data_IF_351501931113
#
_entry.id   IF_351501931113
#
_cell.length_a   1.000
_cell.length_b   1.000
_cell.length_c   1.000
_cell.angle_alpha   90.00
_cell.angle_beta   90.00
_cell.angle_gamma   90.00
#
_symmetry.space_group_name_H-M   'P 1'
#
loop_
_entity.id
_entity.type
_entity.pdbx_description
1 polymer ?
#
# COMPACT_ATOMS: atom_id res chain seq x y z
N UNK A 1 17.26 -15.72 -31.49
CA UNK A 1 18.15 -15.14 -30.15
C UNK A 1 17.25 -15.47 -28.84
N UNK A 2 18.01 -16.93 -29.02
CA UNK A 2 17.60 -17.53 -27.90
C UNK A 2 17.17 -17.04 -26.24
N UNK A 3 16.11 -17.20 -25.68
CA UNK A 3 16.22 -16.66 -24.05
C UNK A 3 16.89 -18.09 -23.26
N UNK A 4 18.15 -18.35 -22.47
CA UNK A 4 18.15 -18.70 -21.53
C UNK A 4 17.02 -19.32 -20.68
N UNK A 5 16.54 -20.19 -20.05
CA UNK A 5 15.45 -20.54 -19.28
C UNK A 5 16.09 -19.69 -17.68
N UNK A 6 15.12 -19.07 -16.68
CA UNK A 6 16.09 -18.75 -15.47
C UNK A 6 16.15 -20.02 -14.58
N UNK A 7 16.07 -20.81 -14.73
CA UNK A 7 16.85 -21.99 -14.15
C UNK A 7 18.50 -22.11 -14.38
N UNK A 8 19.18 -20.89 -14.66
CA UNK A 8 20.59 -21.32 -14.82
C UNK A 8 21.45 -20.17 -13.87
N UNK A 9 20.38 -19.43 -13.02
CA UNK A 9 21.03 -18.44 -12.42
C UNK A 9 21.55 -19.14 -11.05
N UNK A 10 22.81 -19.08 -10.79
CA UNK A 10 23.65 -20.11 -9.68
C UNK A 10 23.23 -19.56 -8.21
N UNK A 11 22.51 -20.05 -7.56
CA UNK A 11 22.72 -19.89 -6.34
C UNK A 11 20.49 -19.55 -5.95
N UNK A 12 20.17 -19.47 -6.85
CA UNK A 12 18.07 -19.76 -6.73
C UNK A 12 17.95 -20.81 -6.52
N UNK A 13 17.59 -21.87 -5.30
CA UNK A 13 16.82 -22.46 -5.09
C UNK A 13 15.26 -22.44 -5.32
N UNK A 14 14.71 -23.51 -6.06
CA UNK A 14 13.03 -23.11 -6.06
C UNK A 14 12.82 -24.39 -5.10
N UNK A 15 11.18 -24.39 -4.51
CA UNK A 15 10.57 -25.70 -3.80
C UNK A 15 11.38 -25.94 -2.75
N UNK A 16 12.09 -24.85 -2.08
CA UNK A 16 12.55 -25.27 -0.59
C UNK A 16 11.40 -25.45 0.77
N UNK A 17 10.87 -26.21 1.18
CA UNK A 17 10.17 -26.32 2.89
C UNK A 17 11.08 -25.31 3.51
N UNK A 18 9.95 -24.28 3.83
CA UNK A 18 10.66 -23.27 4.81
C UNK A 18 11.38 -23.55 6.47
N UNK A 19 10.25 -25.23 6.48
CA UNK A 19 10.40 -25.36 7.98
C UNK A 19 11.84 -25.79 8.22
N UNK A 20 12.90 -26.14 7.18
CA UNK A 20 14.04 -26.02 7.74
C UNK A 20 15.12 -25.20 8.43
N UNK A 21 14.50 -23.95 8.25
CA UNK A 21 15.11 -22.70 7.92
C UNK A 21 14.71 -21.77 8.62
N UNK A 22 14.37 -22.54 9.70
CA UNK A 22 13.85 -21.41 10.92
C UNK A 22 15.04 -21.47 12.13
N UNK A 23 15.53 -20.31 12.21
CA UNK A 23 16.26 -19.43 13.59
C UNK A 23 15.49 -18.14 13.40
N UNK A 24 15.05 -17.64 14.11
CA UNK A 24 14.47 -16.13 14.14
C UNK A 24 15.83 -15.33 14.52
N UNK A 25 16.54 -14.78 13.66
CA UNK A 25 17.09 -13.51 13.91
C UNK A 25 16.55 -12.26 13.24
N UNK A 26 15.72 -11.63 14.02
CA UNK A 26 15.15 -10.40 13.65
C UNK A 26 16.54 -9.63 13.52
N UNK A 27 17.02 -9.12 11.94
CA UNK A 27 17.57 -8.00 11.84
C UNK A 27 18.48 -8.38 10.96
N UNK A 28 17.43 -7.95 9.33
CA UNK A 28 18.29 -8.56 7.92
C UNK A 28 17.43 -7.17 7.25
N UNK A 29 18.01 -6.74 6.22
CA UNK A 29 17.92 -5.68 4.76
C UNK A 29 16.53 -6.61 4.60
N UNK A 30 15.01 -5.34 4.85
CA UNK A 30 13.90 -5.56 4.34
C UNK A 30 13.68 -6.08 2.85
N UNK A 31 14.04 -7.06 2.06
CA UNK A 31 13.77 -7.63 0.78
C UNK A 31 12.00 -8.11 0.68
N UNK A 32 11.03 -7.26 1.48
CA UNK A 32 9.74 -7.50 0.94
C UNK A 32 9.43 -6.67 -0.46
N UNK A 33 10.17 -7.17 -1.51
CA UNK A 33 9.10 -6.73 -2.69
C UNK A 33 7.96 -7.17 -2.47
N UNK A 34 6.64 -6.73 -2.49
CA UNK A 34 5.32 -7.28 -2.60
C UNK A 34 5.10 -7.78 -3.82
N UNK A 35 5.66 -9.16 -3.89
CA UNK A 35 5.46 -9.94 -5.39
C UNK A 35 4.23 -9.72 -5.46
N UNK A 36 3.77 -9.16 -6.86
CA UNK A 36 2.16 -9.67 -7.28
C UNK A 36 1.92 -11.23 -7.62
N UNK A 37 1.16 -11.54 -6.15
CA UNK A 37 1.10 -13.28 -6.43
C UNK A 37 0.23 -13.75 -7.19
N UNK A 38 0.13 -15.06 -7.97
CA UNK A 38 -0.57 -15.36 -8.58
C UNK A 38 -1.79 -15.70 -8.34
N UNK A 39 -2.60 -15.85 -9.21
CA UNK A 39 -4.20 -16.22 -9.08
C UNK A 39 -4.46 -17.21 -7.98
N UNK A 40 -3.80 -18.61 -7.88
CA UNK A 40 -3.81 -19.47 -7.52
C UNK A 40 -3.34 -19.22 -5.95
N UNK A 41 -2.42 -18.28 -4.86
CA UNK A 41 -1.85 -18.45 -3.82
C UNK A 41 -2.59 -17.44 -3.66
N UNK A 42 -4.00 -16.44 -4.61
CA UNK A 42 -4.60 -15.32 -3.73
C UNK A 42 -5.81 -16.08 -3.33
N UNK A 43 -6.05 -17.11 -4.15
CA UNK A 43 -7.27 -18.00 -3.68
C UNK A 43 -7.29 -18.37 -2.58
N UNK A 44 -6.07 -19.01 -2.40
CA UNK A 44 -5.90 -20.01 -0.83
C UNK A 44 -5.86 -18.64 0.75
N UNK A 45 -5.65 -17.04 0.45
CA UNK A 45 -5.62 -16.40 1.46
C UNK A 45 -7.63 -16.73 1.43
N UNK A 46 -8.50 -16.78 0.49
CA UNK A 46 -9.76 -16.60 0.98
C UNK A 46 -9.69 -18.29 1.82
N UNK A 47 -9.47 -19.40 1.02
CA UNK A 47 -9.40 -21.03 1.23
C UNK A 47 -9.17 -21.35 2.58
N UNK A 48 -8.01 -20.56 3.07
CA UNK A 48 -7.47 -20.53 4.45
C UNK A 48 -8.52 -20.11 5.30
N UNK A 49 -9.26 -18.85 5.25
CA UNK A 49 -9.58 -18.22 5.75
C UNK A 49 -11.23 -18.66 5.94
N UNK A 50 -11.71 -18.88 4.91
CA UNK A 50 -13.75 -19.02 5.35
C UNK A 50 -14.10 -19.97 5.75
N UNK A 51 -13.37 -21.37 5.81
CA UNK A 51 -13.77 -22.47 6.88
C UNK A 51 -13.62 -22.45 7.69
N UNK A 52 -12.65 -21.27 8.36
CA UNK A 52 -12.63 -21.32 9.77
C UNK A 52 -13.51 -20.88 10.84
N UNK A 53 -14.16 -19.81 9.81
CA UNK A 53 -15.51 -19.29 10.16
C UNK A 53 -16.90 -19.87 9.89
N UNK A 54 -17.14 -20.82 9.15
CA UNK A 54 -18.09 -21.84 8.70
C UNK A 54 -19.04 -20.61 7.87
N UNK A 55 -17.87 -20.05 6.69
CA UNK A 55 -18.61 -19.30 5.99
C UNK A 55 -17.86 -19.93 4.41
N UNK A 56 -18.92 -20.11 3.72
CA UNK A 56 -18.38 -20.58 1.65
C UNK A 56 -18.25 -19.53 1.26
N UNK A 57 -17.52 -19.52 -0.20
CA UNK A 57 -18.14 -18.77 -1.38
C UNK A 57 -18.33 -19.67 -2.83
N UNK A 58 -18.46 -19.40 -3.65
CA UNK A 58 -18.63 -20.04 -4.91
C UNK A 58 -17.25 -19.93 -5.55
N UNK A 59 -16.66 -20.92 -6.23
CA UNK A 59 -15.83 -20.25 -7.40
C UNK A 59 -15.70 -18.81 -7.81
N UNK A 60 -16.94 -18.77 -8.79
CA UNK A 60 -17.30 -17.38 -8.82
C UNK A 60 -16.67 -16.23 -8.32
N UNK A 61 -17.10 -16.20 -7.07
CA UNK A 61 -16.91 -15.26 -6.18
C UNK A 61 -15.40 -14.71 -5.98
N UNK A 62 -14.28 -15.76 -5.47
CA UNK A 62 -13.70 -16.35 -5.26
C UNK A 62 -12.86 -15.51 -6.21
N UNK A 63 -13.12 -16.13 -7.67
CA UNK A 63 -12.48 -15.30 -8.59
C UNK A 63 -12.53 -13.81 -8.92
N UNK A 64 -13.94 -13.28 -8.87
CA UNK A 64 -14.16 -11.73 -8.75
C UNK A 64 -12.95 -11.09 -7.80
N UNK A 65 -12.78 -11.64 -6.63
CA UNK A 65 -12.72 -10.90 -5.89
C UNK A 65 -10.92 -10.65 -5.96
N UNK A 66 -10.12 -12.23 -6.41
CA UNK A 66 -9.13 -12.10 -6.78
C UNK A 66 -8.66 -10.89 -7.98
N UNK A 67 -9.40 -11.18 -8.93
CA UNK A 67 -9.49 -10.11 -10.32
C UNK A 67 -9.34 -8.80 -9.88
N UNK A 68 -10.34 -7.97 -8.84
CA UNK A 68 -10.47 -6.77 -8.76
C UNK A 68 -9.21 -6.58 -8.04
N UNK A 69 -8.60 -7.45 -7.57
CA UNK A 69 -7.53 -7.53 -5.98
C UNK A 69 -6.02 -7.45 -6.81
N UNK A 70 -6.44 -7.30 -8.24
CA UNK A 70 -4.91 -6.73 -9.07
C UNK A 70 -3.10 -7.25 -8.40
N UNK A 71 -3.40 -8.67 -7.98
CA UNK A 71 -2.03 -9.53 -7.31
C UNK A 71 -1.68 -8.97 -6.20
N UNK A 72 -2.32 -8.03 -5.43
CA UNK A 72 -2.50 -7.45 -4.37
C UNK A 72 -3.02 -8.71 -3.13
N UNK A 73 -2.67 -9.09 -2.10
CA UNK A 73 -3.14 -10.00 -0.97
C UNK A 73 -3.84 -9.04 -0.17
N UNK A 74 -3.34 -7.34 -0.11
CA UNK A 74 -3.84 -6.82 0.87
C UNK A 74 -5.11 -6.31 0.93
N UNK A 75 -5.77 -6.45 -0.47
CA UNK A 75 -6.97 -5.98 -1.12
C UNK A 75 -8.09 -7.31 -1.21
N UNK A 76 -7.40 -8.44 -2.06
CA UNK A 76 -7.93 -9.84 -1.12
C UNK A 76 -8.71 -10.08 0.28
N UNK A 77 -7.51 -9.73 1.15
CA UNK A 77 -8.14 -9.73 2.26
C UNK A 77 -9.16 -8.26 2.75
N UNK A 78 -9.32 -7.31 2.48
CA UNK A 78 -10.38 -5.94 2.77
C UNK A 78 -11.85 -6.56 1.56
N UNK A 79 -11.56 -7.02 0.55
CA UNK A 79 -12.92 -7.31 -0.21
C UNK A 79 -13.36 -8.42 0.18
N UNK A 80 -12.32 -9.57 0.77
CA UNK A 80 -13.35 -10.70 1.26
C UNK A 80 -13.76 -10.79 2.58
N UNK A 81 -13.38 -9.68 3.46
CA UNK A 81 -13.73 -9.47 4.82
C UNK A 81 -14.96 -8.31 4.99
N UNK A 82 -14.89 -8.13 4.00
CA UNK A 82 -15.95 -6.91 3.74
C UNK A 82 -17.24 -7.47 3.16
N UNK A 83 -16.91 -8.47 2.29
CA UNK A 83 -18.37 -9.74 1.71
C UNK A 83 -18.29 -10.28 2.59
N UNK A 84 -17.91 -10.86 3.44
CA UNK A 84 -18.50 -11.74 4.41
C UNK A 84 -18.90 -11.07 5.80
N UNK A 85 -18.61 -10.07 6.20
CA UNK A 85 -18.97 -9.27 7.31
C UNK A 85 -21.16 -8.72 6.31
N UNK A 86 -20.83 -8.49 5.23
CA UNK A 86 -22.58 -8.76 4.26
C UNK A 86 -22.99 -9.79 4.71
N UNK A 87 -22.19 -11.00 4.68
CA UNK A 87 -23.23 -12.11 4.31
C UNK A 87 -23.34 -12.81 5.84
N UNK A 88 -22.83 -12.51 6.95
CA UNK A 88 -22.99 -12.48 8.00
C UNK A 88 -24.32 -11.52 8.78
N UNK A 89 -24.04 -10.00 8.05
CA UNK A 89 -25.31 -9.57 8.47
C UNK A 89 -26.72 -9.69 7.80
N UNK A 90 -26.92 -10.75 7.18
CA UNK A 90 -27.65 -11.20 6.46
C UNK A 90 -27.74 -12.84 6.81
N UNK A 91 -27.33 -12.69 7.99
CA UNK A 91 -27.14 -14.08 8.54
C UNK A 91 -27.20 -15.04 8.12
N UNK A 92 -26.32 -15.44 6.47
CA UNK A 92 -26.16 -16.59 5.60
C UNK A 92 -24.78 -16.88 5.68
N UNK A 93 -24.40 -18.35 5.68
CA UNK A 93 -23.12 -18.61 5.72
C UNK A 93 -22.39 -18.86 4.27
N UNK A 94 -23.54 -18.35 3.24
CA UNK A 94 -22.72 -18.48 1.49
C UNK A 94 -22.80 -16.94 1.44
N UNK A 95 -21.44 -16.44 1.10
CA UNK A 95 -21.51 -15.25 0.08
C UNK A 95 -22.16 -15.54 -1.13
N UNK A 96 -22.58 -14.10 -1.83
CA UNK A 96 -23.36 -13.88 -2.56
C UNK A 96 -22.81 -13.05 -3.66
N UNK A 97 -23.72 -12.73 -4.97
CA UNK A 97 -22.91 -11.38 -5.88
C UNK A 97 -23.37 -10.70 -4.72
N UNK A 98 -24.53 -9.99 -4.14
CA UNK A 98 -25.11 -9.17 -3.45
C UNK A 98 -24.25 -8.68 -2.30
N UNK A 99 -23.62 -9.53 -1.64
CA UNK A 99 -22.24 -9.89 -0.54
C UNK A 99 -21.04 -9.20 -0.99
N UNK A 100 -20.46 -9.63 -2.37
CA UNK A 100 -19.71 -9.40 -2.96
C UNK A 100 -19.71 -8.02 -3.44
N UNK A 101 -20.86 -7.33 -3.96
CA UNK A 101 -20.88 -5.84 -4.42
C UNK A 101 -20.80 -4.95 -3.45
N UNK A 102 -21.60 -5.36 -2.13
CA UNK A 102 -21.37 -4.21 -0.90
C UNK A 102 -19.72 -4.71 -0.32
N UNK A 103 -19.91 -5.52 -0.76
CA UNK A 103 -18.24 -6.20 0.23
C UNK A 103 -17.37 -5.04 -0.82
N UNK A 104 -17.14 -5.10 -1.79
CA UNK A 104 -16.03 -3.89 -3.03
C UNK A 104 -16.86 -2.28 -2.71
N UNK A 105 -17.94 -1.71 -2.49
CA UNK A 105 -18.19 -0.97 -2.10
C UNK A 105 -17.60 -0.08 -0.94
N UNK A 106 -18.01 -1.44 -0.04
CA UNK A 106 -17.17 -0.95 1.69
C UNK A 106 -15.77 -0.91 1.66
N UNK A 107 -15.13 -1.57 0.97
CA UNK A 107 -14.06 -1.91 0.87
C UNK A 107 -13.22 -0.65 0.00
N UNK A 108 -13.73 -0.05 -0.65
CA UNK A 108 -13.65 1.15 -1.35
C UNK A 108 -13.30 2.33 -0.20
N UNK A 109 -14.66 2.67 0.01
CA UNK A 109 -14.96 3.51 1.67
C UNK A 109 -14.20 3.08 2.66
N UNK A 110 -13.73 2.01 3.30
CA UNK A 110 -12.52 2.02 4.09
C UNK A 110 -11.08 2.47 3.39
N UNK A 111 -10.82 1.64 2.28
CA UNK A 111 -9.45 2.47 1.76
C UNK A 111 -9.50 3.89 1.93
N UNK A 112 -10.64 4.52 1.63
CA UNK A 112 -10.62 5.86 1.08
C UNK A 112 -10.85 6.57 2.59
N UNK A 113 -11.35 6.07 3.38
CA UNK A 113 -11.48 6.59 5.13
C UNK A 113 -9.76 6.65 5.84
N UNK A 114 -9.54 5.24 5.73
CA UNK A 114 -7.74 4.86 5.50
C UNK A 114 -6.78 6.33 5.18
N UNK A 115 -7.26 6.77 3.58
CA UNK A 115 -6.68 7.57 3.38
C UNK A 115 -6.79 8.59 3.82
N UNK A 116 -8.27 9.18 3.98
CA UNK A 116 -8.73 10.56 4.60
C UNK A 116 -7.91 11.00 6.42
N UNK A 117 -8.29 9.12 7.09
CA UNK A 117 -7.45 9.65 8.29
C UNK A 117 -6.04 10.20 8.62
N UNK A 118 -5.42 9.31 7.25
CA UNK A 118 -3.87 9.45 6.96
C UNK A 118 -3.52 10.94 7.08
N UNK A 119 -4.44 11.08 5.94
CA UNK A 119 -4.29 12.75 5.57
C UNK A 119 -4.47 14.05 6.30
N UNK A 120 -5.42 13.60 6.67
CA UNK A 120 -5.98 14.01 8.46
C UNK A 120 -4.63 14.22 9.53
N UNK A 121 -4.54 13.22 9.59
CA UNK A 121 -3.36 13.32 10.55
C UNK A 121 -2.15 14.01 10.05
N UNK A 122 -1.31 14.17 9.04
CA UNK A 122 -0.71 14.15 8.41
C UNK A 122 -0.44 15.85 8.24
N UNK A 123 -1.71 16.22 7.83
CA UNK A 123 -1.74 17.90 8.23
C UNK A 123 -2.04 18.63 9.49
N UNK A 124 -2.42 17.83 10.31
CA UNK A 124 -3.13 18.59 11.88
C UNK A 124 -1.77 19.09 12.57
N UNK A 125 -2.26 20.43 12.87
CA UNK A 125 -1.30 20.99 13.87
C UNK A 125 -2.10 21.87 14.82
N UNK A 126 -1.97 21.81 15.85
CA UNK A 126 -2.43 22.87 16.66
C UNK A 126 -2.11 24.64 16.74
N UNK A 127 -0.94 24.49 15.51
CA UNK A 127 -0.65 26.05 15.18
C UNK A 127 -0.93 26.04 13.66
N UNK A 128 -0.50 27.28 13.27
CA UNK A 128 -0.64 27.76 11.95
C UNK A 128 0.45 26.92 11.41
N UNK A 129 0.79 26.48 9.90
CA UNK A 129 1.32 25.46 9.36
C UNK A 129 1.25 25.56 7.98
N UNK A 130 2.79 25.30 7.04
CA UNK A 130 2.19 24.58 6.08
C UNK A 130 2.37 22.84 5.44
N UNK A 131 1.82 22.65 6.48
CA UNK A 131 2.15 20.82 5.98
C UNK A 131 1.52 20.23 5.18
N UNK A 132 -0.28 21.19 4.58
CA UNK A 132 -1.26 20.71 3.54
C UNK A 132 -0.78 21.34 2.21
N UNK A 133 -0.06 22.67 2.40
CA UNK A 133 0.89 22.89 1.50
C UNK A 133 1.83 21.76 0.66
N UNK A 134 2.68 21.98 1.65
CA UNK A 134 3.97 20.50 1.49
C UNK A 134 3.71 19.31 1.27
N UNK A 135 2.57 18.95 1.51
CA UNK A 135 1.86 17.67 0.65
C UNK A 135 1.47 17.34 -0.18
N UNK A 136 0.58 18.42 -0.97
CA UNK A 136 -0.03 18.91 -1.92
C UNK A 136 1.21 19.14 -2.98
N UNK A 137 2.31 19.79 -2.80
CA UNK A 137 3.74 19.72 -3.21
C UNK A 137 4.44 18.86 -3.59
N UNK A 138 4.35 17.96 -3.03
CA UNK A 138 4.90 16.58 -2.96
C UNK A 138 3.89 15.77 -3.88
N UNK A 139 2.48 16.02 -3.91
CA UNK A 139 2.04 14.85 -4.58
C UNK A 139 2.03 15.44 -5.93
N UNK A 140 2.29 17.10 -6.45
CA UNK A 140 2.50 17.42 -7.69
C UNK A 140 3.51 17.50 -8.22
N UNK A 141 4.72 16.73 -7.73
CA UNK A 141 6.00 16.30 -7.96
C UNK A 141 6.12 15.32 -9.13
N UNK A 142 6.90 15.68 -10.50
CA UNK A 142 7.00 14.60 -11.46
C UNK A 142 7.92 13.69 -10.98
N UNK A 143 7.55 12.09 -10.52
CA UNK A 143 8.32 11.26 -10.27
C UNK A 143 9.52 10.34 -11.05
N UNK A 144 10.38 9.70 -10.65
CA UNK A 144 10.83 8.61 -11.26
C UNK A 144 9.99 7.25 -11.86
N UNK A 145 10.40 6.33 -12.30
CA UNK A 145 10.25 5.17 -12.76
C UNK A 145 9.28 4.32 -11.73
N UNK A 146 9.83 4.84 -10.33
CA UNK A 146 9.60 4.25 -9.38
C UNK A 146 8.80 4.77 -8.15
N UNK A 147 8.18 5.77 -8.45
CA UNK A 147 7.13 6.78 -7.94
C UNK A 147 7.94 7.73 -7.00
N UNK A 148 9.56 7.90 -6.90
CA UNK A 148 10.28 8.60 -5.69
C UNK A 148 10.35 9.67 -6.56
N UNK A 149 11.14 10.99 -5.80
CA UNK A 149 11.64 12.33 -5.61
C UNK A 149 12.10 12.74 -4.71
N UNK A 150 13.10 13.93 -5.20
CA UNK A 150 14.20 14.66 -4.19
C UNK A 150 13.52 15.43 -3.23
N UNK A 151 14.25 16.03 -2.39
CA UNK A 151 13.38 17.34 -1.44
C UNK A 151 13.58 18.40 -2.27
N UNK A 152 14.85 18.86 -3.29
CA UNK A 152 14.59 19.65 -4.45
C UNK A 152 13.81 19.79 -5.33
N UNK A 153 13.04 18.68 -5.65
CA UNK A 153 12.17 18.53 -6.57
C UNK A 153 10.63 19.35 -5.81
N UNK A 154 10.23 18.94 -4.81
CA UNK A 154 9.52 19.91 -3.95
C UNK A 154 9.49 21.20 -4.32
N UNK A 155 10.55 21.94 -4.52
CA UNK A 155 10.99 23.19 -4.05
C UNK A 155 10.48 24.38 -4.84
N UNK A 156 9.90 23.91 -6.45
CA UNK A 156 9.50 24.61 -7.04
C UNK A 156 7.58 24.57 -7.46
N UNK A 157 7.37 23.21 -7.06
CA UNK A 157 5.87 23.17 -6.98
C UNK A 157 5.17 24.06 -5.38
N UNK A 158 6.46 23.84 -4.45
CA UNK A 158 5.72 24.53 -3.42
C UNK A 158 5.85 26.30 -3.32
N UNK A 159 6.99 26.92 -3.91
CA UNK A 159 7.18 27.90 -4.09
C UNK A 159 5.91 28.40 -4.87
N UNK A 160 5.55 27.64 -5.87
CA UNK A 160 4.28 28.20 -6.85
C UNK A 160 3.12 28.42 -5.59
N UNK A 161 3.02 27.16 -5.34
CA UNK A 161 1.89 27.13 -3.88
C UNK A 161 1.69 28.46 -3.00
N UNK A 162 3.03 28.61 -2.63
CA UNK A 162 3.11 29.60 -1.17
C UNK A 162 2.65 31.52 -2.16
N UNK A 163 3.04 30.78 -3.41
CA UNK A 163 3.38 32.78 -4.01
C UNK A 163 4.82 33.29 -4.14
N UNK A 164 5.60 32.26 -3.25
CA UNK A 164 7.02 32.96 -2.60
C UNK A 164 7.89 31.95 -2.94
N UNK A 165 9.59 32.01 -3.16
CA UNK A 165 10.57 31.48 -3.17
C UNK A 165 10.51 30.57 -1.61
N UNK A 166 10.87 29.54 -1.96
CA UNK A 166 10.94 28.79 -0.59
C UNK A 166 12.17 27.85 -0.67
N UNK A 167 13.00 27.93 0.33
CA UNK A 167 14.34 26.95 0.24
C UNK A 167 13.76 25.42 1.03
N UNK A 168 15.20 24.65 0.99
CA UNK A 168 15.00 23.42 1.43
C UNK A 168 14.59 22.99 3.09
N UNK A 169 15.25 24.11 3.51
CA UNK A 169 15.27 24.47 5.09
C UNK A 169 14.01 24.44 5.18
N UNK A 170 13.11 25.56 4.67
CA UNK A 170 11.90 25.89 5.43
C UNK A 170 11.16 24.65 5.45
N UNK A 171 10.77 23.51 4.76
CA UNK A 171 10.06 22.50 4.09
C UNK A 171 10.85 21.02 4.84
N UNK A 172 11.96 21.19 4.90
CA UNK A 172 13.12 20.02 5.13
C UNK A 172 11.77 19.14 6.83
N UNK A 173 11.81 19.80 7.30
CA UNK A 173 11.01 19.09 9.07
C UNK A 173 9.88 18.50 8.36
N UNK A 174 8.98 19.01 7.62
CA UNK A 174 7.37 18.34 7.58
C UNK A 174 7.82 17.46 6.39
N UNK A 175 8.65 17.66 5.51
CA UNK A 175 9.30 16.18 4.98
C UNK A 175 9.37 14.76 5.83
N UNK A 176 10.15 15.30 6.62
CA UNK A 176 10.77 13.91 8.13
C UNK A 176 9.54 13.78 9.02
N UNK A 177 9.15 14.77 9.31
CA UNK A 177 7.80 14.29 10.54
C UNK A 177 6.32 13.73 9.35
N UNK A 178 6.04 13.61 8.47
CA UNK A 178 5.52 12.91 7.10
C UNK A 178 6.22 11.09 7.10
N UNK A 179 6.95 10.88 7.51
CA UNK A 179 8.06 9.76 7.95
C UNK A 179 7.74 9.26 9.29
N UNK A 180 7.12 9.97 10.05
CA UNK A 180 7.06 9.25 11.29
C UNK A 180 5.21 9.04 11.36
N UNK A 181 5.22 7.94 11.72
CA UNK A 181 3.87 7.23 12.84
C UNK A 181 2.93 8.27 13.03
N UNK A 182 3.61 8.86 14.21
CA UNK A 182 2.95 10.11 14.69
C UNK A 182 2.26 11.18 13.99
N UNK A 183 2.50 10.71 12.84
CA UNK A 183 1.95 11.87 11.70
C UNK A 183 1.24 10.88 10.29
N UNK A 184 1.21 9.91 10.65
CA UNK A 184 0.34 9.02 9.76
C UNK A 184 1.23 8.30 8.98
N UNK A 185 2.07 8.39 8.91
CA UNK A 185 3.29 7.50 8.33
C UNK A 185 3.00 7.90 6.57
N UNK A 186 3.10 8.90 6.28
CA UNK A 186 2.24 9.24 4.44
C UNK A 186 3.34 9.24 3.49
N UNK A 187 5.00 9.13 4.03
CA UNK A 187 6.26 9.52 3.18
C UNK A 187 7.01 8.34 3.90
N UNK A 188 7.58 7.45 2.79
CA UNK A 188 8.90 6.59 3.21
C UNK A 188 9.67 7.06 2.57
N UNK A 189 10.81 7.61 3.40
CA UNK A 189 12.21 8.02 3.53
C UNK A 189 13.43 6.78 2.81
N UNK A 190 13.93 6.71 1.76
CA UNK A 190 14.92 6.18 1.42
C UNK A 190 16.40 6.95 1.14
N UNK A 191 17.54 6.45 0.68
CA UNK A 191 18.96 6.79 0.60
C UNK A 191 19.55 7.20 1.52
N UNK A 192 20.78 7.54 1.35
CA UNK A 192 21.85 8.25 2.56
C UNK A 192 21.79 9.53 2.54
N UNK A 193 22.50 10.20 3.90
CA UNK A 193 22.22 11.08 3.96
C UNK A 193 23.26 12.49 2.78
N UNK A 194 22.66 13.24 2.89
CA UNK A 194 22.14 13.91 1.38
C UNK A 194 21.87 14.00 0.33
N UNK A 195 21.11 12.32 0.00
CA UNK A 195 20.79 11.86 -1.14
C UNK A 195 19.27 11.37 -0.80
N UNK A 196 18.58 11.64 0.22
CA UNK A 196 17.56 10.83 0.59
C UNK A 196 16.06 11.74 -0.65
N UNK A 197 15.09 10.07 -0.94
CA UNK A 197 14.45 9.88 -2.25
C UNK A 197 13.00 9.46 -0.67
N UNK A 198 12.17 10.12 -1.12
CA UNK A 198 10.93 10.23 -0.37
C UNK A 198 9.37 9.59 -1.60
N UNK A 199 8.60 8.62 -0.67
CA UNK A 199 7.69 8.04 -1.73
C UNK A 199 6.42 7.90 -1.08
N UNK A 200 5.29 7.74 -1.81
CA UNK A 200 4.03 7.95 -0.98
C UNK A 200 3.87 6.16 -0.42
N UNK A 201 3.32 5.73 0.45
CA UNK A 201 3.51 4.72 1.25
C UNK A 201 2.23 3.89 0.53
N UNK A 202 1.21 4.41 0.05
CA UNK A 202 -0.03 4.44 -0.27
C UNK A 202 -0.11 5.02 -1.40
N UNK A 203 -0.13 4.62 -2.70
CA UNK A 203 0.06 4.82 -4.04
C UNK A 203 -1.41 5.22 -4.01
N UNK A 204 -2.29 5.03 -3.86
CA UNK A 204 -3.74 6.26 -3.86
C UNK A 204 -3.79 7.36 -2.88
N UNK A 205 -2.51 7.95 -2.29
CA UNK A 205 -2.40 8.84 -1.54
C UNK A 205 -1.76 9.90 -2.90
N UNK A 206 -1.83 9.37 -3.78
CA UNK A 206 -1.29 10.29 -5.36
C UNK A 206 -3.05 10.38 -5.98
N UNK A 207 -3.92 11.93 -5.31
CA UNK A 207 -4.63 12.28 -6.09
C UNK A 207 -4.39 12.93 -7.33
N UNK A 208 -3.83 12.53 -8.53
CA UNK A 208 -4.39 13.12 -9.75
C UNK A 208 -2.49 13.12 -10.48
#
# INVERSE_FOLDING_TARGET
MDQEPINSIPGIQFNVLLKDYTTFRIGGRTKYFFIARTKGELIEIINDRLPQIGIEASKKIKNLIVEISQGLPGYVHLATREATLSAINRKSRLIEKSDYDAGIEQSVRRAQESIVSTYNKAIYSAKENIYKEVLLACAMVVTDDRGKFSASDVRAPLSKILGRNVEIGNFARHLAAFCNPDRGLVLRKTGKPKRFQYQFINAPLQPY
#
